data_IF_889668402708
#
_entry.id   IF_889668402708
#
_cell.length_a   1.000
_cell.length_b   1.000
_cell.length_c   1.000
_cell.angle_alpha   90.00
_cell.angle_beta   90.00
_cell.angle_gamma   90.00
#
_symmetry.space_group_name_H-M   'P 1'
#
loop_
_entity.id
_entity.type
_entity.pdbx_description
1 polymer ?
#
# COMPACT_ATOMS: atom_id res chain seq x y z
N UNK A 1 7.84 -23.59 -24.20
CA UNK A 1 7.40 -22.48 -23.88
C UNK A 1 8.00 -21.11 -23.27
N UNK A 2 8.07 -19.93 -23.64
CA UNK A 2 9.21 -19.26 -23.72
C UNK A 2 8.44 -18.26 -22.30
N UNK A 3 9.02 -18.91 -21.19
CA UNK A 3 8.53 -18.01 -19.95
C UNK A 3 8.63 -16.57 -20.01
N UNK A 4 7.39 -16.35 -19.65
CA UNK A 4 6.90 -14.43 -20.02
C UNK A 4 7.57 -13.82 -19.12
N UNK A 5 8.86 -13.24 -19.53
CA UNK A 5 10.22 -12.66 -18.43
C UNK A 5 9.09 -11.78 -17.46
N UNK A 6 7.67 -11.16 -18.00
CA UNK A 6 7.17 -9.97 -17.43
C UNK A 6 6.28 -10.42 -16.00
N UNK A 7 6.48 -11.89 -16.10
CA UNK A 7 5.71 -12.23 -14.47
C UNK A 7 6.55 -12.98 -13.78
N UNK A 8 7.81 -12.43 -14.30
CA UNK A 8 8.84 -12.41 -12.86
C UNK A 8 8.84 -11.67 -11.95
N UNK A 9 8.96 -12.39 -10.41
CA UNK A 9 8.87 -11.24 -9.35
C UNK A 9 10.19 -12.26 -8.20
N UNK A 10 10.97 -11.12 -8.18
CA UNK A 10 11.64 -10.77 -6.74
C UNK A 10 11.49 -10.64 -5.77
N UNK A 11 11.72 -11.92 -5.01
CA UNK A 11 10.79 -11.09 -3.50
C UNK A 11 11.96 -10.85 -2.28
N UNK A 12 12.19 -9.81 -1.27
CA UNK A 12 12.71 -9.32 -0.93
C UNK A 12 11.85 -9.01 0.68
N UNK A 13 12.65 -8.97 1.48
CA UNK A 13 12.66 -8.25 3.13
C UNK A 13 12.93 -7.85 3.48
N UNK A 14 12.29 -6.10 3.39
CA UNK A 14 12.70 -4.99 4.11
C UNK A 14 12.14 -4.48 5.87
N UNK A 15 11.40 -5.52 6.34
CA UNK A 15 10.35 -5.14 7.90
C UNK A 15 10.85 -6.26 8.83
N UNK A 16 9.62 -6.58 9.34
CA UNK A 16 9.56 -7.43 9.74
C UNK A 16 10.79 -8.88 9.74
N UNK A 17 10.72 -9.87 10.22
CA UNK A 17 11.47 -11.55 10.33
C UNK A 17 9.77 -12.08 9.78
N UNK A 18 10.13 -12.89 8.81
CA UNK A 18 9.23 -14.11 8.81
C UNK A 18 8.88 -14.84 9.81
N UNK A 19 8.04 -14.94 9.81
CA UNK A 19 7.90 -16.06 11.38
C UNK A 19 7.07 -17.40 10.99
N UNK A 20 7.22 -17.49 9.83
CA UNK A 20 7.00 -19.10 9.39
C UNK A 20 6.80 -19.05 7.88
N UNK A 21 8.31 -19.46 7.73
CA UNK A 21 8.67 -19.74 6.35
C UNK A 21 7.58 -20.80 5.62
N UNK A 22 6.96 -22.07 6.05
CA UNK A 22 5.90 -22.31 4.95
C UNK A 22 5.10 -21.38 4.59
N UNK A 23 4.89 -20.43 5.23
CA UNK A 23 3.57 -19.33 4.42
C UNK A 23 4.29 -18.98 3.25
N UNK A 24 5.87 -18.40 3.44
CA UNK A 24 6.41 -18.23 2.22
C UNK A 24 6.49 -18.82 0.80
N UNK A 25 7.05 -20.22 1.24
CA UNK A 25 6.66 -21.06 0.52
C UNK A 25 5.06 -21.24 -0.20
N UNK A 26 4.50 -21.28 0.21
CA UNK A 26 3.03 -21.78 0.34
C UNK A 26 2.73 -20.70 -0.88
N UNK A 27 3.15 -19.12 -0.30
CA UNK A 27 2.96 -17.82 -1.20
C UNK A 27 3.70 -17.99 -2.76
N UNK A 28 4.85 -18.24 -2.62
CA UNK A 28 5.56 -18.63 -3.88
C UNK A 28 5.08 -19.95 -4.70
N UNK A 29 4.50 -20.84 -4.10
CA UNK A 29 3.60 -21.99 -4.92
C UNK A 29 2.20 -21.59 -5.86
N UNK A 30 2.06 -20.39 -4.40
CA UNK A 30 0.53 -19.71 -5.05
C UNK A 30 0.63 -19.16 -6.50
N UNK A 31 2.02 -17.99 -6.44
CA UNK A 31 1.84 -16.88 -7.38
C UNK A 31 2.50 -17.76 -8.63
N UNK A 32 3.42 -18.87 -8.18
CA UNK A 32 3.52 -19.48 -9.73
C UNK A 32 2.37 -20.70 -10.33
N UNK A 33 1.15 -20.98 -9.19
CA UNK A 33 -0.25 -21.49 -10.19
C UNK A 33 -1.01 -20.48 -10.79
N UNK A 34 -0.66 -19.06 -10.66
CA UNK A 34 -1.20 -17.99 -11.45
C UNK A 34 -0.41 -17.35 -12.38
N UNK A 35 0.99 -18.27 -12.49
CA UNK A 35 1.68 -17.40 -13.54
C UNK A 35 2.87 -16.55 -13.36
N UNK A 36 2.96 -16.34 -11.80
CA UNK A 36 3.78 -15.57 -11.45
C UNK A 36 5.19 -16.01 -11.00
N UNK A 37 6.84 -16.27 -11.56
CA UNK A 37 7.76 -17.36 -10.78
C UNK A 37 8.35 -15.87 -10.06
N UNK A 38 8.52 -16.78 -9.00
CA UNK A 38 9.24 -16.04 -7.88
C UNK A 38 10.81 -16.66 -7.65
N UNK A 39 11.70 -15.41 -7.37
CA UNK A 39 12.95 -15.93 -7.22
C UNK A 39 13.12 -15.51 -6.13
N UNK A 40 13.59 -16.15 -4.55
CA UNK A 40 13.42 -15.29 -3.24
C UNK A 40 15.12 -14.99 -3.30
N UNK A 41 14.98 -13.55 -2.35
CA UNK A 41 16.59 -13.14 -1.94
C UNK A 41 16.66 -13.94 -0.85
N UNK A 42 18.36 -14.27 -1.26
CA UNK A 42 19.13 -15.23 0.08
C UNK A 42 18.81 -14.88 1.37
N UNK A 43 18.53 -13.49 1.68
CA UNK A 43 18.83 -13.25 3.03
C UNK A 43 16.93 -12.97 3.53
N UNK A 44 16.14 -13.04 2.30
CA UNK A 44 14.41 -13.37 2.86
C UNK A 44 14.17 -13.89 4.14
N UNK A 45 14.72 -14.90 5.15
CA UNK A 45 14.59 -15.74 6.08
C UNK A 45 15.58 -15.03 7.39
N UNK A 46 16.28 -14.05 6.96
CA UNK A 46 17.27 -13.25 8.22
C UNK A 46 16.14 -13.04 9.31
N UNK A 47 16.72 -13.53 10.40
CA UNK A 47 16.52 -12.67 11.29
C UNK A 47 17.45 -11.87 12.25
N UNK A 48 17.08 -11.10 12.56
CA UNK A 48 18.00 -10.07 13.59
C UNK A 48 16.34 -9.37 14.66
N UNK A 49 16.83 -9.86 15.68
CA UNK A 49 15.70 -9.57 16.72
C UNK A 49 14.14 -9.59 15.93
N UNK A 50 13.35 -8.51 15.76
CA UNK A 50 12.28 -8.48 15.01
C UNK A 50 12.37 -8.18 13.59
N UNK A 51 13.87 -7.91 13.05
CA UNK A 51 13.50 -7.76 11.72
C UNK A 51 14.49 -8.73 10.86
N UNK A 52 13.90 -8.45 9.44
CA UNK A 52 14.23 -9.44 8.16
C UNK A 52 15.52 -9.55 8.05
N UNK A 53 16.70 -9.67 9.23
CA UNK A 53 18.03 -9.62 9.33
C UNK A 53 18.91 -8.23 9.50
N UNK A 54 19.56 -7.89 9.30
CA UNK A 54 20.47 -6.53 10.48
C UNK A 54 19.79 -5.37 9.06
N UNK A 55 20.13 -4.22 9.07
CA UNK A 55 20.13 -3.11 7.82
C UNK A 55 20.99 -3.27 6.76
N UNK A 56 22.17 -3.67 6.88
CA UNK A 56 23.00 -3.86 6.02
C UNK A 56 22.43 -4.78 5.10
N UNK A 57 21.85 -6.42 5.67
CA UNK A 57 21.36 -7.60 4.81
C UNK A 57 20.28 -6.99 4.55
N UNK A 58 18.82 -6.07 4.92
CA UNK A 58 17.78 -6.20 4.12
C UNK A 58 18.31 -4.74 2.76
N UNK A 59 19.05 -3.90 3.14
CA UNK A 59 19.84 -2.57 2.08
C UNK A 59 20.34 -3.54 0.60
N UNK A 60 21.43 -4.69 1.38
CA UNK A 60 21.89 -5.33 0.39
C UNK A 60 21.07 -6.65 -0.58
N UNK A 61 19.43 -6.71 -0.14
CA UNK A 61 18.57 -7.44 -0.61
C UNK A 61 18.05 -6.62 -1.51
N UNK A 62 17.83 -5.11 -1.12
CA UNK A 62 17.27 -4.27 -2.32
C UNK A 62 17.96 -4.15 -3.20
N UNK A 63 19.35 -3.87 -2.91
CA UNK A 63 20.78 -3.50 -3.74
C UNK A 63 20.36 -4.65 -5.00
N UNK A 64 20.75 -5.95 -4.72
CA UNK A 64 20.38 -7.06 -5.42
C UNK A 64 18.89 -7.03 -6.34
N UNK A 65 17.79 -6.81 -5.97
CA UNK A 65 16.82 -6.69 -6.28
C UNK A 65 17.10 -5.82 -7.65
N UNK A 66 17.63 -4.36 -7.42
CA UNK A 66 17.65 -4.08 -9.16
C UNK A 66 18.70 -4.23 -9.81
N UNK A 67 19.40 -5.40 -9.66
CA UNK A 67 20.11 -6.56 -10.73
C UNK A 67 19.15 -7.60 -11.38
N UNK A 68 18.26 -7.60 -10.71
CA UNK A 68 17.48 -8.93 -11.37
C UNK A 68 16.97 -8.85 -12.61
N UNK A 69 16.36 -9.57 -13.66
CA UNK A 69 15.80 -9.57 -14.89
C UNK A 69 14.31 -9.32 -14.44
N UNK A 70 13.87 -9.81 -12.92
CA UNK A 70 12.36 -9.97 -12.41
C UNK A 70 12.06 -8.26 -12.98
N UNK A 71 11.17 -8.05 -13.56
CA UNK A 71 10.66 -6.93 -13.32
C UNK A 71 9.99 -6.33 -12.09
N UNK A 72 9.45 -7.41 -11.38
CA UNK A 72 8.47 -6.98 -9.97
C UNK A 72 9.59 -7.33 -9.14
N UNK A 73 9.54 -7.00 -7.70
CA UNK A 73 9.88 -6.79 -6.55
C UNK A 73 8.88 -6.64 -5.62
N UNK A 74 8.47 -8.00 -4.79
CA UNK A 74 7.47 -7.70 -3.53
C UNK A 74 8.08 -8.06 -2.59
N UNK A 75 7.49 -7.01 -1.53
CA UNK A 75 7.90 -7.46 -0.44
C UNK A 75 7.49 -9.09 0.40
N UNK A 76 8.08 -9.24 1.03
CA UNK A 76 7.58 -10.97 1.57
C UNK A 76 6.53 -10.90 2.45
N UNK A 77 6.33 -9.38 3.31
CA UNK A 77 5.73 -9.34 4.21
C UNK A 77 5.58 -7.30 4.76
N UNK A 78 4.83 -6.70 5.17
CA UNK A 78 5.11 -5.83 6.48
C UNK A 78 5.71 -5.91 7.62
N UNK A 79 4.89 -5.14 8.82
CA UNK A 79 5.56 -5.38 10.09
C UNK A 79 6.26 -4.03 10.65
N UNK A 80 7.63 -3.90 10.93
CA UNK A 80 8.09 -2.46 10.56
C UNK A 80 10.16 -2.94 10.88
N UNK A 81 10.63 -2.01 10.10
CA UNK A 81 11.33 -1.43 9.87
C UNK A 81 12.40 -0.43 8.32
N UNK A 82 11.49 -0.47 7.50
CA UNK A 82 11.75 0.15 6.45
C UNK A 82 12.08 1.70 6.40
N UNK A 83 11.29 2.08 8.13
CA UNK A 83 12.19 3.73 8.17
C UNK A 83 13.76 3.96 8.16
N UNK A 84 13.76 2.77 9.16
CA UNK A 84 15.26 2.63 9.60
C UNK A 84 16.00 2.39 8.18
N UNK A 85 15.90 2.40 7.11
CA UNK A 85 16.27 2.47 5.72
C UNK A 85 16.21 3.38 4.72
N UNK A 86 15.46 4.09 5.07
CA UNK A 86 15.26 5.35 4.27
C UNK A 86 16.55 6.51 4.12
N UNK A 87 17.30 6.55 4.58
CA UNK A 87 18.62 7.48 4.38
C UNK A 87 19.62 7.30 3.64
N UNK A 88 19.38 5.40 3.52
CA UNK A 88 20.65 4.83 3.41
C UNK A 88 20.56 4.13 1.62
N UNK A 89 19.33 4.20 1.08
CA UNK A 89 18.90 4.19 0.15
C UNK A 89 19.06 4.89 -1.39
N UNK A 90 19.60 4.50 -1.98
CA UNK A 90 19.49 5.46 -3.58
C UNK A 90 18.24 5.47 -4.57
N UNK A 91 17.42 6.79 -4.13
CA UNK A 91 16.46 6.14 -4.85
C UNK A 91 16.44 6.19 -5.74
N UNK A 92 17.37 6.71 -6.35
CA UNK A 92 18.11 7.32 -7.99
C UNK A 92 17.85 5.60 -8.70
N UNK A 93 19.01 5.27 -8.26
CA UNK A 93 19.20 3.66 -8.40
C UNK A 93 17.77 2.99 -8.79
N UNK A 94 16.98 2.95 -7.14
CA UNK A 94 15.81 2.35 -7.26
C UNK A 94 15.00 2.45 -8.47
N UNK A 95 14.71 4.01 -9.06
CA UNK A 95 13.57 4.72 -9.63
C UNK A 95 14.26 3.62 -11.42
N UNK A 96 15.61 4.22 -11.56
CA UNK A 96 16.26 4.40 -12.74
C UNK A 96 16.39 2.51 -13.36
N UNK A 97 15.76 1.42 -12.02
CA UNK A 97 15.67 0.18 -12.38
C UNK A 97 14.46 -0.27 -12.81
N UNK A 98 13.67 0.76 -13.77
CA UNK A 98 12.50 0.53 -14.24
C UNK A 98 11.27 -0.35 -13.36
N UNK A 99 11.90 -1.37 -12.12
CA UNK A 99 11.17 -2.33 -11.86
C UNK A 99 9.94 -1.60 -10.61
N UNK A 100 8.87 -2.63 -11.00
CA UNK A 100 7.55 -2.25 -10.17
C UNK A 100 7.73 -2.34 -8.99
N UNK A 101 7.43 -2.33 -7.55
CA UNK A 101 7.81 -2.69 -6.15
C UNK A 101 6.34 -2.47 -5.73
N UNK A 102 6.07 -3.85 -4.87
CA UNK A 102 4.84 -4.06 -4.52
C UNK A 102 5.51 -4.15 -3.17
N UNK A 103 4.15 -3.57 -2.05
CA UNK A 103 4.25 -4.85 -0.84
C UNK A 103 3.12 -3.85 -0.30
N UNK A 104 2.86 -3.80 1.29
CA UNK A 104 2.29 -3.07 2.40
C UNK A 104 2.13 -2.71 3.64
N UNK A 105 1.44 -2.29 4.20
CA UNK A 105 2.15 -2.07 5.85
C UNK A 105 2.90 -0.57 5.81
N UNK A 106 4.06 -1.31 6.74
CA UNK A 106 5.63 -0.60 6.66
C UNK A 106 6.13 -0.45 5.14
N UNK A 107 5.94 -0.91 4.26
CA UNK A 107 5.81 -0.57 2.73
C UNK A 107 5.65 0.45 2.61
N UNK A 108 4.43 0.65 3.12
CA UNK A 108 3.79 2.72 2.69
C UNK A 108 5.08 3.65 2.54
N UNK A 109 5.72 3.70 3.45
CA UNK A 109 7.01 4.22 3.73
C UNK A 109 7.94 4.40 2.73
N UNK A 110 8.51 2.83 2.15
CA UNK A 110 9.01 2.99 1.28
C UNK A 110 8.33 3.33 -0.29
N UNK A 111 7.10 2.88 -0.54
CA UNK A 111 6.28 3.76 -1.59
C UNK A 111 6.57 5.37 -1.56
N UNK A 112 5.84 5.88 -0.29
CA UNK A 112 6.09 7.39 -0.38
C UNK A 112 7.02 8.15 -0.60
N UNK A 113 8.50 7.84 0.28
CA UNK A 113 9.50 7.93 -0.25
C UNK A 113 10.24 8.04 -1.04
N UNK A 114 9.97 6.84 -2.16
CA UNK A 114 10.25 6.57 -3.49
C UNK A 114 9.65 7.66 -4.41
N UNK A 115 7.71 7.93 -4.28
CA UNK A 115 7.69 9.32 -4.79
C UNK A 115 8.00 10.56 -4.42
N UNK A 116 8.62 10.66 -3.21
CA UNK A 116 8.51 11.87 -2.76
C UNK A 116 10.26 12.11 -3.43
N UNK A 117 11.14 11.43 -3.59
CA UNK A 117 12.25 11.56 -4.16
C UNK A 117 12.52 11.65 -5.76
N UNK A 118 11.70 10.47 -6.13
CA UNK A 118 12.14 10.55 -7.77
C UNK A 118 10.67 10.61 -8.28
N UNK A 119 9.55 11.29 -7.75
CA UNK A 119 8.27 10.97 -8.85
C UNK A 119 7.86 9.55 -9.05
N UNK A 120 8.63 8.78 -8.86
CA UNK A 120 8.07 7.36 -9.52
C UNK A 120 7.19 6.51 -8.90
N UNK A 121 6.23 5.85 -9.77
CA UNK A 121 5.24 4.96 -9.08
C UNK A 121 5.51 3.47 -8.74
N UNK A 122 5.42 3.13 -7.47
CA UNK A 122 5.23 1.99 -6.52
C UNK A 122 3.84 1.92 -6.34
N UNK A 123 3.67 0.04 -6.03
CA UNK A 123 2.46 -0.51 -5.71
C UNK A 123 2.04 -0.68 -4.27
N UNK A 124 0.92 -0.18 -3.72
CA UNK A 124 0.79 -0.87 -2.44
C UNK A 124 -0.56 -2.04 -2.89
N UNK A 125 0.13 -3.23 -2.36
CA UNK A 125 -0.80 -4.51 -2.46
C UNK A 125 -0.48 -5.25 -1.58
N UNK A 126 -0.95 -7.04 -2.64
CA UNK A 126 -0.50 -7.96 -1.22
C UNK A 126 0.83 -8.32 -0.91
N UNK A 127 1.04 -8.89 0.05
CA UNK A 127 2.53 -9.20 0.21
C UNK A 127 2.78 -11.38 -0.10
N UNK A 128 3.88 -11.65 -0.50
CA UNK A 128 3.92 -12.65 -0.36
C UNK A 128 3.24 -13.79 0.83
N UNK A 129 3.80 -13.24 2.31
CA UNK A 129 3.26 -14.18 3.17
C UNK A 129 2.03 -14.11 3.40
N UNK A 130 1.42 -12.79 4.05
CA UNK A 130 0.36 -12.51 4.66
C UNK A 130 -1.09 -12.84 3.71
N UNK A 131 -0.37 -12.45 2.38
CA UNK A 131 -1.78 -13.17 1.12
C UNK A 131 -1.80 -14.36 0.57
N UNK A 132 -0.55 -14.31 -0.31
CA UNK A 132 -0.52 -15.58 -0.96
C UNK A 132 -0.24 -16.64 -0.11
N UNK A 133 0.24 -16.12 0.93
CA UNK A 133 1.26 -17.40 2.15
C UNK A 133 0.01 -17.53 3.06
N UNK A 134 -1.38 -16.89 3.32
CA UNK A 134 -2.38 -17.12 4.02
C UNK A 134 -2.58 -18.25 4.18
N UNK A 135 -3.59 -18.80 4.93
CA UNK A 135 -4.10 -20.57 5.27
C UNK A 135 -5.04 -20.48 3.99
N UNK A 136 -5.83 -19.40 3.55
CA UNK A 136 -7.06 -19.54 2.60
C UNK A 136 -5.93 -18.48 1.86
N UNK A 137 -6.52 -18.94 0.28
CA UNK A 137 -6.18 -17.76 -0.62
C UNK A 137 -7.28 -16.70 -1.01
N UNK A 138 -7.35 -15.39 -1.07
CA UNK A 138 -8.03 -14.88 -1.79
C UNK A 138 -8.23 -14.72 -2.76
N UNK A 139 -9.78 -15.47 -3.98
CA UNK A 139 -9.34 -14.88 -5.38
C UNK A 139 -9.13 -13.90 -5.99
N UNK A 140 -10.12 -12.59 -5.59
CA UNK A 140 -10.50 -11.33 -5.68
C UNK A 140 -9.13 -10.54 -5.75
N UNK A 141 -8.50 -10.61 -4.45
CA UNK A 141 -6.91 -10.57 -4.06
C UNK A 141 -6.07 -10.70 -5.30
N UNK A 142 -5.95 -12.26 -5.75
CA UNK A 142 -4.81 -12.78 -6.63
C UNK A 142 -5.47 -12.11 -8.29
N UNK A 143 -6.40 -12.11 -8.14
CA UNK A 143 -7.22 -11.55 -9.88
C UNK A 143 -6.55 -10.05 -9.90
N UNK A 144 -7.04 -9.08 -8.87
CA UNK A 144 -6.81 -7.49 -8.84
C UNK A 144 -5.33 -7.85 -8.93
N UNK A 145 -4.62 -8.53 -8.03
CA UNK A 145 -2.86 -8.33 -8.38
C UNK A 145 -2.35 -8.51 -9.66
N UNK A 146 -3.14 -9.55 -10.56
CA UNK A 146 -2.73 -10.38 -11.86
C UNK A 146 -3.01 -9.50 -12.64
N UNK A 147 -4.02 -8.14 -12.53
CA UNK A 147 -4.73 -7.91 -13.83
C UNK A 147 -3.63 -6.25 -13.57
N UNK A 148 -3.75 -5.64 -12.58
CA UNK A 148 -3.09 -4.45 -12.35
C UNK A 148 -1.19 -4.65 -12.83
N UNK A 149 -0.13 -6.10 -12.23
CA UNK A 149 0.68 -6.49 -12.86
C UNK A 149 1.03 -6.82 -14.45
N UNK A 150 -0.42 -7.16 -14.82
CA UNK A 150 -0.56 -7.30 -16.73
C UNK A 150 -0.99 -5.42 -17.24
N UNK A 151 -1.13 -4.85 -16.38
CA UNK A 151 -2.20 -3.21 -17.21
C UNK A 151 -2.53 -3.75 -17.33
N UNK A 152 -3.95 -4.88 -16.94
CA UNK A 152 -4.97 -4.88 -17.17
C UNK A 152 -6.50 -4.39 -16.63
N UNK A 153 -5.90 -3.64 -15.49
CA UNK A 153 -7.03 -3.02 -14.63
C UNK A 153 -7.42 -1.90 -14.97
N UNK A 154 -8.58 -1.15 -15.57
CA UNK A 154 -8.50 0.02 -16.07
C UNK A 154 -9.27 0.95 -14.75
N UNK A 155 -10.69 -0.02 -14.34
CA UNK A 155 -11.54 0.78 -13.31
C UNK A 155 -11.63 -0.34 -11.96
N UNK A 156 -11.32 -0.09 -10.53
CA UNK A 156 -11.60 -0.47 -9.75
C UNK A 156 -12.69 -0.09 -9.19
N UNK A 157 -14.12 -0.63 -9.10
CA UNK A 157 -15.06 -0.70 -8.65
C UNK A 157 -15.60 -1.02 -7.18
N UNK A 158 -16.05 -0.64 -6.59
CA UNK A 158 -16.32 -0.98 -4.77
C UNK A 158 -17.48 -0.12 -4.09
N UNK A 159 -18.20 -1.21 -3.65
CA UNK A 159 -19.40 -0.35 -2.58
C UNK A 159 -18.76 0.55 -1.68
N UNK A 160 -19.67 1.80 -1.79
CA UNK A 160 -19.32 2.80 -0.84
C UNK A 160 -20.70 3.86 -0.82
N UNK A 161 -21.29 3.32 0.33
CA UNK A 161 -22.94 3.65 0.75
C UNK A 161 -22.67 4.98 1.20
N UNK A 162 -22.27 5.12 2.44
CA UNK A 162 -22.25 6.01 3.07
C UNK A 162 -20.76 7.30 2.52
N UNK A 163 -20.28 6.93 1.45
CA UNK A 163 -19.66 8.15 0.83
C UNK A 163 -20.30 9.41 0.61
N UNK A 164 -19.23 10.61 0.50
CA UNK A 164 -19.67 11.96 0.05
C UNK A 164 -19.54 11.85 -1.83
N UNK A 165 -20.65 12.66 -2.32
CA UNK A 165 -20.32 12.66 -3.91
C UNK A 165 -18.96 13.09 -4.54
N UNK A 166 -18.35 12.43 -5.71
CA UNK A 166 -17.01 12.78 -5.94
C UNK A 166 -16.67 12.34 -7.21
N UNK A 167 -16.48 13.28 -7.93
CA UNK A 167 -15.90 13.20 -9.52
C UNK A 167 -14.74 13.78 -9.44
N UNK A 168 -13.45 13.64 -9.20
CA UNK A 168 -12.12 14.65 -9.07
C UNK A 168 -11.04 13.12 -10.18
N UNK A 169 -9.55 14.38 -10.46
CA UNK A 169 -8.60 13.65 -10.83
C UNK A 169 -7.54 13.66 -10.30
N UNK A 170 -6.61 13.25 -9.87
CA UNK A 170 -5.53 12.88 -9.07
C UNK A 170 -4.78 12.41 -8.91
N UNK A 171 -3.27 12.51 -8.28
CA UNK A 171 -2.13 11.84 -7.73
C UNK A 171 -2.78 10.97 -6.94
N UNK A 172 -2.97 9.60 -7.29
CA UNK A 172 -3.38 8.78 -5.55
C UNK A 172 -1.95 8.40 -5.03
N UNK A 173 -1.82 8.48 -4.18
CA UNK A 173 -0.80 8.53 -2.82
C UNK A 173 -1.82 7.99 -1.44
N UNK A 174 -1.56 7.34 -0.66
CA UNK A 174 -1.29 6.76 0.81
C UNK A 174 -0.87 5.88 0.99
N UNK A 175 -1.79 5.09 1.66
CA UNK A 175 -1.59 3.46 2.61
C UNK A 175 -1.79 3.63 4.38
N UNK A 176 -0.96 2.99 4.66
CA UNK A 176 -0.96 2.72 6.04
C UNK A 176 -0.72 4.19 6.75
N UNK A 177 -1.99 4.85 7.73
CA UNK A 177 -2.19 5.88 8.43
C UNK A 177 -0.66 6.63 9.23
N UNK A 178 -0.28 5.37 10.06
CA UNK A 178 0.63 5.28 11.08
C UNK A 178 1.95 5.40 10.17
N UNK A 179 2.04 4.89 9.24
CA UNK A 179 3.17 5.30 8.24
C UNK A 179 3.34 6.62 7.82
N UNK A 180 2.03 6.67 7.64
CA UNK A 180 1.94 8.55 6.91
C UNK A 180 2.19 9.87 7.51
N UNK A 181 1.66 9.42 8.80
CA UNK A 181 1.96 10.15 9.78
C UNK A 181 3.42 10.16 11.02
N UNK A 182 4.40 8.81 10.07
CA UNK A 182 5.45 9.10 11.31
C UNK A 182 6.34 9.68 9.91
N UNK A 183 6.28 9.89 8.95
CA UNK A 183 6.74 10.54 8.02
C UNK A 183 6.94 12.30 7.87
N UNK A 184 5.67 12.78 8.56
CA UNK A 184 5.03 14.12 8.73
C UNK A 184 7.01 14.90 9.71
N UNK A 185 7.28 16.09 8.33
CA UNK A 185 8.15 16.40 8.94
C UNK A 185 9.58 15.96 8.23
N UNK A 186 9.25 14.89 7.83
CA UNK A 186 10.67 13.96 6.80
C UNK A 186 11.13 14.48 4.95
N UNK A 187 11.84 14.80 4.49
CA UNK A 187 11.90 14.44 3.18
C UNK A 187 11.28 13.42 2.31
N UNK A 188 10.78 12.14 3.27
CA UNK A 188 9.98 11.01 2.41
C UNK A 188 8.59 11.39 2.42
N UNK A 189 8.03 12.33 2.41
CA UNK A 189 6.45 12.56 2.42
C UNK A 189 6.61 13.54 1.65
N UNK A 190 5.89 13.41 0.49
CA UNK A 190 5.51 13.61 -0.69
C UNK A 190 4.70 15.07 -0.39
N UNK A 191 5.16 15.61 -1.11
CA UNK A 191 4.37 17.61 -1.34
C UNK A 191 3.48 17.10 -2.25
N UNK A 192 2.33 16.37 -2.29
CA UNK A 192 1.20 16.58 -2.78
C UNK A 192 -0.06 17.65 -3.17
N UNK A 193 -0.57 18.05 -3.85
CA UNK A 193 -1.42 18.89 -3.79
C UNK A 193 -2.50 18.75 -4.83
N UNK A 194 -4.04 18.56 -4.94
CA UNK A 194 -5.12 18.29 -5.63
C UNK A 194 -4.53 16.78 -5.36
N UNK A 195 -4.58 15.89 -4.87
CA UNK A 195 -4.43 14.57 -4.79
C UNK A 195 -5.58 13.28 -4.29
N UNK A 196 -5.39 12.56 -4.17
CA UNK A 196 -6.41 11.51 -3.54
C UNK A 196 -5.91 10.92 -2.67
N UNK A 197 -6.02 11.25 -1.60
CA UNK A 197 -5.40 10.06 -0.29
C UNK A 197 -6.31 9.25 0.08
N UNK A 198 -5.94 8.25 -0.32
CA UNK A 198 -6.43 6.84 0.82
C UNK A 198 -5.29 6.37 1.81
N UNK A 199 -6.09 5.90 3.34
CA UNK A 199 -5.62 5.23 4.20
C UNK A 199 -6.33 4.26 4.75
N UNK A 200 -5.55 3.46 5.27
CA UNK A 200 -5.88 2.41 6.49
C UNK A 200 -5.28 1.96 8.01
N UNK A 201 -5.58 1.38 8.32
CA UNK A 201 -4.59 1.02 9.46
C UNK A 201 -5.31 -0.54 10.54
N UNK A 202 -4.38 -1.02 10.73
CA UNK A 202 -4.69 -2.07 11.69
C UNK A 202 -4.15 -2.21 13.19
N UNK A 203 -4.81 -2.87 14.01
CA UNK A 203 -4.77 -2.30 15.72
C UNK A 203 -4.17 -0.71 16.38
N UNK A 204 -4.77 -0.30 15.73
CA UNK A 204 -5.16 1.52 15.68
C UNK A 204 -6.67 1.79 16.69
N UNK A 205 -6.53 2.07 17.55
CA UNK A 205 -8.14 2.35 18.42
C UNK A 205 -8.78 3.91 17.62
N UNK A 206 -9.83 3.55 17.49
CA UNK A 206 -10.66 5.16 16.80
C UNK A 206 -9.97 6.61 17.25
N UNK A 207 -9.73 6.96 18.27
CA UNK A 207 -8.82 8.29 19.29
C UNK A 207 -7.65 8.25 18.09
N UNK A 208 -6.54 6.92 18.18
CA UNK A 208 -5.78 7.03 17.08
C UNK A 208 -5.51 7.42 16.10
N UNK A 209 -6.39 6.88 15.37
CA UNK A 209 -7.24 7.26 14.03
C UNK A 209 -7.34 8.86 13.78
N UNK A 210 -8.44 9.20 14.51
CA UNK A 210 -8.66 10.62 14.69
C UNK A 210 -7.47 11.93 15.11
N UNK A 211 -6.07 11.61 16.23
CA UNK A 211 -5.32 12.03 16.41
C UNK A 211 -3.92 12.16 14.90
N UNK A 212 -4.35 11.40 14.44
CA UNK A 212 -3.16 11.10 13.12
C UNK A 212 -3.69 12.24 11.98
N UNK A 213 -5.51 11.77 11.99
CA UNK A 213 -5.86 12.62 10.98
C UNK A 213 -5.48 14.20 11.14
N UNK A 214 -6.12 14.52 12.66
CA UNK A 214 -6.00 15.77 13.23
C UNK A 214 -4.21 16.62 12.85
N UNK A 215 -3.39 15.32 13.03
CA UNK A 215 -1.78 15.75 12.79
C UNK A 215 -1.68 16.52 11.08
N UNK A 216 -2.22 15.32 10.51
CA UNK A 216 -2.17 15.72 9.25
C UNK A 216 -3.01 16.90 8.46
N UNK A 217 -4.10 17.30 9.03
CA UNK A 217 -4.86 18.33 9.16
C UNK A 217 -3.90 19.70 9.27
N UNK A 218 -3.67 19.65 10.89
CA UNK A 218 -2.85 20.75 11.37
C UNK A 218 -1.25 20.92 10.34
N UNK A 219 -0.88 20.10 9.99
CA UNK A 219 0.40 20.42 9.27
C UNK A 219 -0.07 20.33 7.65
N UNK A 220 -1.49 20.85 7.54
CA UNK A 220 -1.68 21.64 6.40
C UNK A 220 -2.04 20.72 5.12
N UNK A 221 -1.81 19.29 5.39
CA UNK A 221 -1.71 18.24 4.63
C UNK A 221 -2.71 17.73 3.81
N UNK A 222 -3.68 17.60 4.80
CA UNK A 222 -5.03 16.76 4.42
C UNK A 222 -6.29 18.01 3.53
N UNK A 223 -6.24 19.02 4.33
CA UNK A 223 -6.77 19.81 3.60
C UNK A 223 -6.59 20.62 1.74
N UNK A 224 -5.20 19.98 1.72
CA UNK A 224 -5.03 20.25 -0.16
C UNK A 224 -5.37 18.96 -0.82
N UNK A 225 -5.48 18.03 -0.33
CA UNK A 225 -6.09 17.01 -1.13
C UNK A 225 -7.51 17.05 -1.60
N UNK A 226 -7.81 16.19 -2.69
CA UNK A 226 -9.56 16.61 -3.54
C UNK A 226 -10.50 15.76 -2.49
N UNK A 227 -10.13 14.55 -2.28
CA UNK A 227 -10.78 13.37 -1.40
C UNK A 227 -9.96 12.55 -0.66
N UNK A 228 -10.32 12.09 0.57
CA UNK A 228 -9.96 11.11 1.06
C UNK A 228 -10.54 10.11 0.66
N UNK A 229 -9.46 8.90 0.68
CA UNK A 229 -10.53 7.46 0.38
C UNK A 229 -9.88 6.80 1.64
N UNK A 230 -11.12 5.95 2.28
CA UNK A 230 -10.88 5.44 3.51
C UNK A 230 -10.81 3.63 2.90
N UNK A 231 -9.69 2.94 3.43
CA UNK A 231 -9.83 1.83 3.05
C UNK A 231 -10.23 1.07 4.54
N UNK A 232 -9.84 -0.27 4.80
CA UNK A 232 -10.22 -1.05 6.28
C UNK A 232 -9.31 -0.84 7.31
N UNK A 233 -9.93 -0.28 8.57
CA UNK A 233 -9.43 -0.34 9.41
C UNK A 233 -10.01 -1.22 10.78
N UNK A 234 -8.85 -2.15 10.86
CA UNK A 234 -9.24 -3.46 11.61
C UNK A 234 -8.69 -3.80 12.84
N UNK A 235 -8.61 -4.98 13.38
CA UNK A 235 -8.03 -5.28 15.24
C UNK A 235 -8.24 -4.70 15.67
N UNK A 236 -8.83 -3.44 16.22
CA UNK A 236 -9.59 -2.44 17.39
C UNK A 236 -10.65 -3.16 18.03
N UNK A 237 -10.33 -2.44 19.64
CA UNK A 237 -11.28 -3.38 20.57
C UNK A 237 -11.75 -1.98 21.37
N UNK A 238 -13.11 -1.68 20.84
CA UNK A 238 -13.50 -0.57 21.83
C UNK A 238 -13.97 -1.09 23.25
N UNK A 239 -13.83 0.60 24.06
CA UNK A 239 -14.03 -0.29 25.42
C UNK A 239 -15.38 0.78 26.40
N UNK A 240 -15.52 0.25 27.68
CA UNK A 240 -16.42 0.61 27.94
C UNK A 240 -17.09 1.97 28.14
N UNK A 241 -15.80 2.79 28.68
CA UNK A 241 -15.78 4.19 28.80
C UNK A 241 -15.55 5.11 27.01
N UNK A 242 -15.59 4.13 26.21
CA UNK A 242 -15.66 4.78 24.69
C UNK A 242 -17.00 5.74 24.62
N UNK A 243 -18.28 4.93 25.09
CA UNK A 243 -19.53 5.14 25.14
C UNK A 243 -20.21 5.70 23.94
N UNK A 244 -19.94 4.67 22.97
CA UNK A 244 -19.87 4.78 21.99
C UNK A 244 -19.33 5.35 20.74
N UNK A 245 -18.28 6.04 21.34
CA UNK A 245 -17.06 6.67 20.34
C UNK A 245 -16.56 5.91 19.44
N UNK A 246 -16.95 5.44 18.09
CA UNK A 246 -16.25 4.59 17.04
C UNK A 246 -15.74 5.74 15.80
N UNK A 247 -15.34 4.60 14.83
CA UNK A 247 -15.07 5.20 13.54
C UNK A 247 -15.99 6.10 12.58
N UNK A 248 -17.21 5.62 12.93
CA UNK A 248 -17.89 6.68 12.30
C UNK A 248 -17.99 8.39 12.97
N UNK A 249 -17.51 8.33 14.42
CA UNK A 249 -17.17 9.45 14.79
C UNK A 249 -16.07 10.40 14.02
N UNK A 250 -14.83 9.00 13.51
CA UNK A 250 -13.52 10.00 13.03
C UNK A 250 -14.14 10.24 12.01
N UNK A 251 -15.28 9.78 10.75
CA UNK A 251 -15.27 10.02 9.75
C UNK A 251 -16.23 11.55 10.03
N UNK A 252 -16.82 11.58 10.86
CA UNK A 252 -18.01 12.85 10.87
C UNK A 252 -17.12 13.48 11.33
N UNK A 253 -15.95 14.09 12.02
CA UNK A 253 -15.15 15.07 12.31
C UNK A 253 -14.29 15.80 11.17
N UNK A 254 -14.09 14.33 10.50
CA UNK A 254 -13.40 15.00 9.52
C UNK A 254 -14.07 15.63 8.44
N UNK A 255 -15.45 15.16 7.94
CA UNK A 255 -16.33 15.85 7.35
C UNK A 255 -16.16 17.45 7.69
N UNK A 256 -17.05 17.28 9.36
CA UNK A 256 -17.05 18.67 9.91
C UNK A 256 -16.21 19.40 9.80
N UNK A 257 -15.08 19.21 9.74
CA UNK A 257 -13.60 20.11 10.06
C UNK A 257 -12.53 20.64 9.12
N UNK A 258 -12.82 19.82 7.88
CA UNK A 258 -11.81 19.08 6.86
C UNK A 258 -12.11 19.58 5.70
N UNK A 259 -13.36 19.38 4.94
CA UNK A 259 -13.81 19.98 3.85
C UNK A 259 -13.61 19.40 3.27
N UNK A 260 -13.18 18.24 2.96
CA UNK A 260 -13.37 17.61 1.89
C UNK A 260 -13.54 16.34 1.73
N UNK A 261 -14.26 15.76 0.58
CA UNK A 261 -14.85 14.33 0.16
C UNK A 261 -14.43 13.56 1.22
N UNK A 262 -15.30 12.68 1.41
CA UNK A 262 -14.83 11.09 2.45
C UNK A 262 -15.48 10.02 1.86
N UNK A 263 -14.70 9.53 0.87
CA UNK A 263 -15.25 8.16 0.02
C UNK A 263 -14.59 7.14 1.13
N UNK A 264 -15.59 5.43 1.68
CA UNK A 264 -15.86 4.89 2.35
C UNK A 264 -15.73 3.58 1.50
N UNK A 265 -15.14 2.53 1.52
CA UNK A 265 -15.16 1.13 1.35
C UNK A 265 -14.37 0.29 0.37
N UNK A 266 -13.29 1.29 0.32
CA UNK A 266 -12.01 0.86 -0.58
C UNK A 266 -11.67 -0.29 -0.23
N UNK A 267 -12.02 -1.56 -0.66
CA UNK A 267 -11.15 -3.11 -0.95
C UNK A 267 -9.48 -2.91 -0.52
N UNK A 268 -9.14 -2.04 0.81
CA UNK A 268 -7.95 -2.52 1.20
C UNK A 268 -7.66 -2.14 2.48
N UNK A 269 -5.89 -2.80 2.78
CA UNK A 269 -6.29 -3.06 4.21
C UNK A 269 -5.39 -4.08 4.60
N UNK A 270 -5.69 -4.42 6.58
CA UNK A 270 -5.26 -5.73 6.87
C UNK A 270 -6.14 -6.47 6.89
N UNK A 271 -6.61 -6.86 5.82
CA UNK A 271 -7.91 -7.81 5.27
C UNK A 271 -7.59 -8.53 4.15
N UNK A 272 -8.31 -9.93 4.12
CA UNK A 272 -7.84 -11.08 3.12
C UNK A 272 -8.62 -10.19 1.85
N UNK A 273 -9.83 -9.84 1.54
CA UNK A 273 -9.61 -8.65 0.21
C UNK A 273 -8.61 -7.49 -0.02
N UNK A 274 -7.96 -7.38 -1.09
CA UNK A 274 -7.36 -6.47 -1.23
C UNK A 274 -6.73 -5.88 -2.58
N UNK A 275 -7.22 -4.79 -2.85
CA UNK A 275 -6.73 -4.43 -4.42
C UNK A 275 -5.34 -3.92 -4.42
N UNK A 276 -4.42 -4.05 -5.80
CA UNK A 276 -3.58 -3.77 -5.84
C UNK A 276 -3.38 -1.79 -6.46
N UNK A 277 -2.93 -1.01 -5.69
CA UNK A 277 -2.82 0.31 -5.89
C UNK A 277 -1.59 1.37 -6.39
N UNK A 278 -2.00 1.87 -7.55
CA UNK A 278 -0.60 2.55 -8.15
C UNK A 278 -0.56 4.00 -7.18
N UNK A 279 0.55 3.65 -6.59
CA UNK A 279 0.94 5.38 -5.71
C UNK A 279 1.75 5.64 -6.71
N UNK A 280 1.64 7.07 -6.78
CA UNK A 280 1.88 7.98 -7.65
C UNK A 280 1.89 8.55 -9.31
N UNK A 281 0.45 7.06 -9.20
CA UNK A 281 0.00 7.50 -11.00
C UNK A 281 -1.33 8.98 -10.37
N UNK A 282 -1.84 9.66 -11.65
CA UNK A 282 -2.55 9.95 -11.84
C UNK A 282 -4.24 9.22 -12.14
N UNK A 283 -5.40 9.21 -11.15
CA UNK A 283 -6.45 8.33 -11.20
C UNK A 283 -7.61 9.44 -11.61
N UNK A 284 -8.56 8.89 -11.94
CA UNK A 284 -10.08 9.05 -11.50
C UNK A 284 -10.77 8.53 -10.44
N UNK A 285 -11.76 9.42 -9.78
CA UNK A 285 -12.32 8.96 -8.68
C UNK A 285 -13.93 9.37 -8.41
N UNK A 286 -14.63 8.71 -8.74
CA UNK A 286 -16.22 8.84 -8.74
C UNK A 286 -17.25 8.57 -8.00
N UNK A 287 -18.22 8.83 -7.25
CA UNK A 287 -19.28 8.55 -6.51
C UNK A 287 -20.45 8.50 -7.70
N UNK A 288 -20.82 7.19 -7.66
CA UNK A 288 -22.29 7.11 -7.88
C UNK A 288 -23.24 5.78 -7.42
N UNK A 289 -24.50 5.92 -6.85
CA UNK A 289 -25.13 5.49 -6.11
C UNK A 289 -25.19 4.11 -5.21
N UNK A 290 -24.24 4.63 -4.22
CA UNK A 290 -23.18 4.04 -3.10
C UNK A 290 -22.42 2.75 -3.82
N UNK A 291 -21.85 3.35 -5.16
CA UNK A 291 -20.98 2.93 -5.50
C UNK A 291 -19.46 3.83 -5.73
N UNK A 292 -18.35 3.36 -5.77
CA UNK A 292 -17.09 4.30 -5.85
C UNK A 292 -16.51 3.62 -7.13
N UNK A 293 -15.71 4.11 -7.83
CA UNK A 293 -14.99 3.81 -8.90
C UNK A 293 -13.71 4.41 -9.02
N UNK A 294 -12.52 4.17 -9.13
CA UNK A 294 -10.97 4.44 -9.25
C UNK A 294 -10.71 3.91 -10.53
N UNK A 295 -10.41 4.85 -11.49
CA UNK A 295 -10.30 5.02 -12.96
C UNK A 295 -8.80 4.83 -12.72
N UNK A 296 -8.01 3.42 -12.91
CA UNK A 296 -6.56 3.39 -13.39
C UNK A 296 -6.28 3.53 -14.34
N UNK A 297 -6.58 3.45 -15.34
CA UNK A 297 -6.11 3.68 -16.73
C UNK A 297 -7.03 4.45 -17.45
N UNK A 298 -6.77 5.10 -18.10
CA UNK A 298 -7.88 5.84 -19.55
C UNK A 298 -7.06 5.61 -20.69
N UNK A 299 -7.68 4.77 -21.37
CA UNK A 299 -7.17 4.46 -22.80
C UNK A 299 -7.69 5.90 -23.34
N UNK A 300 -6.80 6.58 -23.62
CA UNK A 300 -7.27 8.09 -24.34
C UNK A 300 -7.42 7.21 -25.65
N UNK A 301 -8.10 7.73 -26.52
CA UNK A 301 -8.50 7.45 -27.84
C UNK A 301 -8.12 8.31 -28.59
N UNK A 302 -7.24 8.80 -28.54
CA UNK A 302 -6.35 9.36 -29.97
C UNK A 302 -7.40 9.18 -31.06
#
# INVERSE_FOLDING_TARGET
>A
MALNRQNNIYVISLSSAIQNAKSLERGVQRLAKLGFFCKVDRHALAVDTRFAGTDAQRLSALNRSLKQTAPTVMASRGGYGVTRLLNQIDWHAVADSGKRFVGQSDFTAFSLAMLSQTGSTSYLGPTVCADFGASRLNMLTAELFGEVMRGELEILSFESPNSDAVDCRGVLWGGNLSMITALVGTPYLPKIRGGILFIEDVAEHPYRIERMLIQLAQSGLLAKQKALVLGQFTDFTLAPHDRGYDLSNVIKWVRDNIGIPVVTGLPFGHTPVKATLPIGKKVGLATEQGMAYLVIDEHTHD
#
